data_IF_714448005402
#
_entry.id   IF_714448005402
#
_cell.length_a   1.000
_cell.length_b   1.000
_cell.length_c   1.000
_cell.angle_alpha   90.00
_cell.angle_beta   90.00
_cell.angle_gamma   90.00
#
_symmetry.space_group_name_H-M   'P 1'
#
loop_
_entity.id
_entity.type
_entity.pdbx_description
1 polymer ?
#
# COMPACT_ATOMS: atom_id res chain seq x y z
N UNK A 1 -6.10 11.62 14.08
CA UNK A 1 -6.01 12.77 13.15
C UNK A 1 -5.32 12.07 12.16
N UNK A 2 -5.74 11.95 10.84
CA UNK A 2 -5.04 11.94 9.37
C UNK A 2 -6.17 12.41 8.22
N UNK A 3 -5.62 12.76 7.12
CA UNK A 3 -6.05 13.66 5.96
C UNK A 3 -5.91 12.16 4.96
N UNK A 4 -7.70 12.11 4.85
CA UNK A 4 -8.16 10.95 4.27
C UNK A 4 -8.88 11.26 2.89
N UNK A 5 -9.06 12.79 2.88
CA UNK A 5 -10.24 13.04 2.07
C UNK A 5 -10.53 12.65 0.56
N UNK A 6 -9.14 12.16 -0.15
CA UNK A 6 -8.54 12.32 -1.39
C UNK A 6 -7.59 11.72 -1.49
N UNK A 7 -7.41 10.90 -2.58
CA UNK A 7 -5.25 9.84 -2.40
C UNK A 7 -4.90 11.04 -2.43
N UNK A 8 -3.06 10.75 -2.30
CA UNK A 8 -2.11 11.86 -2.42
C UNK A 8 -2.08 12.66 -1.89
N UNK A 9 -2.39 12.12 -0.29
CA UNK A 9 -2.37 12.85 0.97
C UNK A 9 -1.12 12.67 1.66
N UNK A 10 0.18 11.72 0.80
CA UNK A 10 1.18 11.07 2.00
C UNK A 10 1.87 12.68 2.62
N UNK A 11 2.46 13.57 1.70
CA UNK A 11 3.18 14.78 1.80
C UNK A 11 2.14 15.44 2.95
N UNK A 12 0.95 16.02 2.78
CA UNK A 12 0.57 16.36 4.28
C UNK A 12 0.32 15.52 5.07
N UNK A 13 0.17 14.13 5.62
CA UNK A 13 0.24 13.26 6.58
C UNK A 13 2.04 13.02 6.94
N UNK A 14 2.96 13.67 6.22
CA UNK A 14 4.31 13.87 6.52
C UNK A 14 4.25 14.77 7.26
N UNK A 15 3.79 16.09 6.91
CA UNK A 15 3.95 17.57 7.45
C UNK A 15 3.54 17.33 8.95
N UNK A 16 2.55 16.79 9.27
CA UNK A 16 2.00 16.80 10.27
C UNK A 16 2.72 15.50 11.28
N UNK A 17 3.38 14.70 10.56
CA UNK A 17 4.25 13.88 11.57
C UNK A 17 5.25 14.25 11.88
N UNK A 18 5.89 15.72 11.31
CA UNK A 18 7.15 16.20 11.39
C UNK A 18 6.63 17.25 12.74
N UNK A 19 5.80 17.33 12.74
CA UNK A 19 4.86 18.42 13.70
C UNK A 19 4.74 17.78 15.04
N UNK A 20 4.31 16.37 14.90
CA UNK A 20 4.27 15.52 16.42
C UNK A 20 5.40 15.30 16.70
N UNK A 21 6.65 15.02 16.03
CA UNK A 21 7.69 14.79 16.53
C UNK A 21 8.32 15.75 17.20
N UNK A 22 8.90 17.29 16.44
CA UNK A 22 9.43 18.25 17.15
C UNK A 22 8.42 18.68 18.95
N UNK A 23 6.79 19.13 18.71
CA UNK A 23 5.97 19.08 19.66
C UNK A 23 6.37 17.94 20.78
N UNK A 24 6.49 16.58 20.40
CA UNK A 24 6.34 15.33 21.06
C UNK A 24 7.90 15.49 21.72
N UNK A 25 8.54 15.72 21.44
CA UNK A 25 10.37 15.94 21.82
C UNK A 25 10.71 16.87 22.53
N UNK A 26 9.95 17.87 22.41
CA UNK A 26 10.42 19.21 22.80
C UNK A 26 9.29 19.34 24.44
N UNK A 27 8.46 18.79 24.64
CA UNK A 27 7.37 18.49 25.43
C UNK A 27 7.72 17.53 26.16
N UNK A 28 8.48 16.03 25.87
CA UNK A 28 8.30 14.82 26.67
C UNK A 28 7.18 13.90 26.36
N UNK A 29 6.36 14.36 25.01
CA UNK A 29 5.13 13.70 25.20
C UNK A 29 5.53 12.79 24.07
N UNK A 30 6.33 11.46 24.70
CA UNK A 30 6.60 10.82 23.91
C UNK A 30 5.78 9.79 22.63
N UNK A 31 4.27 9.30 23.28
CA UNK A 31 3.80 8.71 22.46
C UNK A 31 3.12 9.49 21.38
N UNK A 32 3.24 10.92 21.36
CA UNK A 32 3.48 11.59 19.91
C UNK A 32 4.45 11.57 19.20
N UNK A 33 5.79 11.23 19.56
CA UNK A 33 6.85 11.69 18.83
C UNK A 33 7.26 10.02 18.20
N UNK A 34 6.25 8.72 18.65
CA UNK A 34 6.25 7.95 18.20
C UNK A 34 5.46 7.85 17.16
N UNK A 35 4.28 8.35 17.35
CA UNK A 35 2.96 8.23 16.02
C UNK A 35 3.83 9.01 14.93
N UNK A 36 4.49 10.24 15.55
CA UNK A 36 5.23 11.19 14.37
C UNK A 36 6.33 10.77 13.47
N UNK A 37 6.90 9.56 14.26
CA UNK A 37 7.55 8.65 13.24
C UNK A 37 7.06 7.60 12.68
N UNK A 38 5.81 6.76 13.27
CA UNK A 38 4.77 6.18 11.88
C UNK A 38 4.60 6.93 10.90
N UNK A 39 4.33 7.64 11.39
CA UNK A 39 4.05 8.74 10.10
C UNK A 39 4.70 9.61 9.20
N UNK A 40 5.81 9.41 9.09
CA UNK A 40 6.82 9.65 8.52
C UNK A 40 7.40 8.49 7.91
N UNK A 41 7.30 7.09 8.55
CA UNK A 41 7.76 6.29 7.51
C UNK A 41 6.78 6.03 6.65
N UNK A 42 5.18 5.80 6.98
CA UNK A 42 4.42 5.27 5.92
C UNK A 42 4.30 6.64 4.69
N UNK A 43 4.51 7.83 5.02
CA UNK A 43 4.77 9.06 4.12
C UNK A 43 5.96 9.00 2.96
N UNK A 44 6.93 8.49 3.05
CA UNK A 44 8.60 8.19 2.82
C UNK A 44 8.20 7.07 2.14
N UNK A 45 7.29 5.99 2.80
CA UNK A 45 7.14 4.58 2.13
C UNK A 45 6.70 5.08 0.60
N UNK A 46 5.51 6.21 0.89
CA UNK A 46 4.53 6.49 -0.37
C UNK A 46 5.21 7.03 -1.97
N UNK A 47 6.14 7.65 -0.98
CA UNK A 47 7.36 8.89 -2.22
C UNK A 47 8.53 7.92 -2.40
N UNK A 48 8.40 6.59 -2.07
CA UNK A 48 9.94 5.91 -2.28
C UNK A 48 11.16 6.40 -1.56
N UNK A 49 11.20 7.54 0.05
CA UNK A 49 12.26 7.38 0.33
C UNK A 49 12.22 6.84 1.75
N UNK A 50 13.02 5.42 1.08
CA UNK A 50 13.01 4.26 1.76
C UNK A 50 14.27 4.26 3.13
N UNK A 51 15.10 5.52 2.44
CA UNK A 51 16.12 5.92 3.52
C UNK A 51 16.04 6.66 4.63
N UNK A 52 14.80 7.56 3.83
CA UNK A 52 13.95 8.56 5.37
C UNK A 52 13.20 7.83 6.50
N UNK A 53 12.65 6.64 5.67
CA UNK A 53 11.69 5.61 6.17
C UNK A 53 12.30 4.99 7.60
N UNK A 54 14.20 4.34 6.67
CA UNK A 54 14.35 3.74 7.85
C UNK A 54 15.16 4.20 9.00
N UNK A 55 15.26 5.52 8.86
CA UNK A 55 15.54 6.33 9.86
C UNK A 55 14.81 7.14 11.17
N UNK A 56 13.56 6.93 10.78
CA UNK A 56 12.22 7.49 11.20
C UNK A 56 11.74 5.77 11.86
N UNK A 57 12.00 4.67 11.35
CA UNK A 57 11.51 3.18 11.92
C UNK A 57 13.13 2.77 13.07
N UNK A 58 14.19 3.14 12.96
CA UNK A 58 15.17 3.21 14.04
C UNK A 58 14.88 4.05 15.06
N UNK A 59 14.46 5.20 14.86
CA UNK A 59 14.07 6.25 15.88
C UNK A 59 12.95 5.83 16.61
N UNK A 60 11.80 5.27 16.24
CA UNK A 60 10.71 4.79 16.82
C UNK A 60 10.90 3.61 17.53
N UNK A 61 11.97 2.83 16.82
CA UNK A 61 12.39 1.43 17.66
C UNK A 61 13.42 1.88 19.14
N UNK A 62 13.79 2.79 18.94
CA UNK A 62 14.41 3.32 20.28
C UNK A 62 13.95 3.86 21.21
N UNK A 63 12.75 4.99 20.70
CA UNK A 63 11.93 5.78 22.07
C UNK A 63 11.06 4.02 22.57
N UNK A 64 10.97 3.01 21.48
CA UNK A 64 9.86 1.93 21.82
C UNK A 64 10.76 1.03 22.97
N UNK A 65 11.68 0.53 22.56
CA UNK A 65 12.63 0.16 23.46
C UNK A 65 13.02 1.00 24.92
N UNK A 66 12.75 2.60 24.71
CA UNK A 66 12.97 3.49 26.34
C UNK A 66 11.64 3.01 27.17
N UNK A 67 10.57 3.21 26.02
CA UNK A 67 9.40 3.15 26.66
C UNK A 67 8.67 2.07 27.08
N UNK A 68 9.02 0.78 26.64
CA UNK A 68 8.39 -0.15 26.54
C UNK A 68 7.07 -0.57 25.63
N UNK A 69 7.38 -0.03 24.52
CA UNK A 69 5.76 -0.18 23.63
C UNK A 69 6.30 -0.94 22.46
N UNK A 70 5.87 -2.40 22.79
CA UNK A 70 6.01 -3.59 22.21
C UNK A 70 5.09 -3.13 20.32
N UNK A 71 4.37 -2.28 20.45
CA UNK A 71 3.80 -2.27 19.23
C UNK A 71 4.09 -1.78 18.43
N UNK A 72 5.29 -0.88 18.74
CA UNK A 72 6.23 -0.04 17.39
C UNK A 72 6.47 -1.03 16.51
N UNK A 73 7.47 -2.35 17.48
CA UNK A 73 7.97 -3.49 16.35
C UNK A 73 7.15 -3.57 15.32
N UNK A 74 6.34 -4.16 15.59
CA UNK A 74 5.28 -4.84 14.28
C UNK A 74 5.34 -3.85 12.92
N UNK A 75 5.16 -2.17 12.86
CA UNK A 75 4.84 -1.32 12.05
C UNK A 75 6.39 -1.44 11.71
N UNK A 76 7.35 -1.59 12.76
CA UNK A 76 8.97 -1.05 11.75
C UNK A 76 9.13 -2.41 10.87
N UNK A 77 8.68 -3.88 11.61
CA UNK A 77 8.68 -4.83 10.67
C UNK A 77 8.33 -5.59 9.80
N UNK A 78 7.24 -4.65 9.56
CA UNK A 78 6.39 -4.89 8.71
C UNK A 78 6.42 -3.61 7.21
N UNK A 79 6.93 -2.19 7.97
CA UNK A 79 8.16 -1.94 7.20
C UNK A 79 9.43 -2.38 6.51
N UNK A 80 10.13 -2.97 6.90
CA UNK A 80 11.07 -3.62 6.62
C UNK A 80 10.76 -4.97 5.30
N UNK A 81 9.63 -5.47 5.74
CA UNK A 81 8.88 -6.30 4.44
C UNK A 81 8.60 -5.65 3.45
N UNK A 82 7.92 -4.12 3.38
CA UNK A 82 7.32 -3.73 2.77
C UNK A 82 8.72 -2.82 1.70
N UNK A 83 9.74 -2.76 2.06
CA UNK A 83 10.94 -2.59 1.42
C UNK A 83 11.40 -3.41 0.61
N UNK A 84 11.53 -4.62 1.37
CA UNK A 84 11.79 -5.82 0.44
C UNK A 84 11.59 -6.14 -0.34
N UNK A 85 9.89 -5.85 -0.41
CA UNK A 85 8.99 -5.54 -1.51
C UNK A 85 9.14 -5.27 -2.68
N UNK A 86 9.59 -3.18 -2.39
CA UNK A 86 9.94 -2.68 -3.39
C UNK A 86 11.27 -3.25 -4.23
N UNK A 87 12.62 -3.55 -3.42
CA UNK A 87 13.57 -3.39 -3.97
C UNK A 87 14.40 -4.66 -3.99
N UNK A 88 13.86 -5.87 -3.94
CA UNK A 88 13.87 -7.19 -3.52
C UNK A 88 13.57 -8.17 -4.66
N UNK A 89 13.62 -9.65 -4.57
CA UNK A 89 12.47 -10.45 -5.53
C UNK A 89 11.51 -10.96 -4.98
N UNK A 90 10.38 -11.23 -6.23
CA UNK A 90 9.36 -12.03 -5.39
C UNK A 90 9.39 -13.26 -4.04
N UNK A 91 10.48 -13.76 -4.48
CA UNK A 91 10.57 -15.13 -3.50
C UNK A 91 10.73 -13.96 -1.79
N UNK A 92 11.91 -13.37 -2.16
CA UNK A 92 12.61 -12.62 -0.75
C UNK A 92 11.68 -11.57 -0.36
N UNK A 93 10.58 -11.21 -0.81
CA UNK A 93 9.40 -10.39 -0.64
C UNK A 93 8.14 -11.02 0.16
N UNK A 94 7.64 -12.49 -0.86
CA UNK A 94 7.13 -12.98 0.52
C UNK A 94 7.23 -13.40 1.73
N UNK A 95 8.68 -14.19 1.56
CA UNK A 95 9.37 -14.67 2.65
C UNK A 95 9.30 -13.31 3.49
N UNK A 96 9.87 -12.08 3.55
CA UNK A 96 9.67 -11.21 4.28
C UNK A 96 8.22 -10.93 5.12
N UNK A 97 7.05 -10.96 4.53
CA UNK A 97 5.90 -10.71 4.64
C UNK A 97 5.55 -11.77 5.54
N UNK A 98 5.81 -12.84 5.19
CA UNK A 98 5.11 -14.17 6.33
C UNK A 98 6.01 -14.35 7.47
N UNK A 99 7.26 -13.76 7.51
CA UNK A 99 8.20 -13.37 8.55
C UNK A 99 7.33 -12.06 9.24
N UNK A 100 7.25 -10.99 9.13
CA UNK A 100 6.01 -9.93 9.33
C UNK A 100 5.20 -10.68 10.00
N UNK A 101 4.22 -11.44 9.23
CA UNK A 101 2.86 -11.80 10.15
C UNK A 101 3.01 -12.98 11.17
N UNK A 102 4.18 -12.95 11.65
CA UNK A 102 4.27 -13.97 12.50
C UNK A 102 4.43 -13.02 14.25
N UNK A 103 5.26 -11.92 14.10
CA UNK A 103 4.99 -11.06 14.77
C UNK A 103 3.52 -10.33 15.02
N UNK A 104 2.65 -10.03 13.80
CA UNK A 104 1.24 -9.46 14.20
C UNK A 104 0.14 -10.23 14.77
N UNK A 105 0.49 -11.84 14.90
CA UNK A 105 -0.69 -12.73 14.88
C UNK A 105 -0.31 -12.55 17.27
N UNK A 106 -1.61 -11.68 17.54
CA UNK A 106 -1.91 -11.53 19.12
C UNK A 106 -1.60 -10.59 19.16
N UNK A 107 -1.14 -9.13 18.15
CA UNK A 107 -1.10 -8.21 18.34
C UNK A 107 -2.04 -7.32 19.39
N UNK A 108 -3.11 -7.86 18.89
CA UNK A 108 -4.56 -7.28 19.56
C UNK A 108 -5.20 -6.33 18.61
N UNK A 109 -4.70 -6.22 17.34
CA UNK A 109 -4.57 -5.42 16.06
C UNK A 109 -5.84 -6.60 15.19
N UNK A 110 -7.16 -6.41 15.43
CA UNK A 110 -8.02 -8.09 14.69
C UNK A 110 -7.74 -7.30 12.99
N UNK A 111 -8.54 -5.90 12.76
CA UNK A 111 -8.51 -5.40 11.97
C UNK A 111 -7.48 -5.15 11.10
N UNK A 112 -5.87 -5.57 11.21
CA UNK A 112 -5.03 -5.10 10.96
C UNK A 112 -4.49 -6.73 10.41
N UNK A 113 -4.55 -8.01 11.48
CA UNK A 113 -4.30 -9.44 11.73
C UNK A 113 -5.19 -10.23 10.43
N UNK A 114 -6.60 -9.72 10.26
CA UNK A 114 -7.17 -9.94 9.51
C UNK A 114 -7.14 -9.72 8.22
N UNK A 115 -6.29 -10.90 7.33
CA UNK A 115 -6.38 -10.85 5.72
C UNK A 115 -4.93 -9.98 5.08
N UNK A 116 -3.94 -9.32 5.98
CA UNK A 116 -3.37 -8.27 5.82
C UNK A 116 -1.99 -8.92 5.33
N UNK A 117 -1.41 -10.68 5.56
CA UNK A 117 -0.76 -11.19 4.89
C UNK A 117 -1.19 -11.86 3.69
N UNK A 118 -2.45 -12.33 3.35
CA UNK A 118 -3.03 -12.50 1.94
C UNK A 118 -3.19 -11.60 1.05
N UNK A 119 -2.91 -10.42 1.42
CA UNK A 119 -3.10 -9.13 0.69
C UNK A 119 -2.08 -9.01 0.48
N UNK A 120 -0.96 -8.93 0.94
CA UNK A 120 0.07 -8.54 0.01
C UNK A 120 1.05 -9.46 -0.02
N UNK A 121 0.99 -10.46 0.21
CA UNK A 121 1.08 -12.08 -1.25
C UNK A 121 0.55 -11.83 -2.32
N UNK A 122 -0.91 -11.66 -1.76
CA UNK A 122 -1.38 -11.22 -3.16
C UNK A 122 -0.84 -10.33 -4.41
N UNK A 123 -0.26 -8.79 -3.39
CA UNK A 123 0.09 -7.57 -3.99
C UNK A 123 1.66 -8.11 -4.84
N UNK A 124 2.36 -8.66 -3.96
CA UNK A 124 3.89 -9.06 -4.58
C UNK A 124 3.43 -10.09 -5.71
N UNK A 125 2.32 -11.06 -5.97
CA UNK A 125 2.08 -11.73 -7.50
C UNK A 125 1.54 -11.09 -8.42
N UNK A 126 0.77 -10.49 -7.98
CA UNK A 126 0.51 -9.73 -8.88
C UNK A 126 1.45 -8.39 -9.76
N UNK A 127 1.90 -7.85 -8.72
CA UNK A 127 2.80 -6.81 -9.03
C UNK A 127 4.03 -7.59 -10.08
N UNK A 128 4.50 -8.67 -10.04
CA UNK A 128 5.16 -9.42 -10.55
C UNK A 128 4.60 -10.29 -11.99
N UNK A 129 3.14 -10.35 -12.03
CA UNK A 129 2.55 -11.47 -13.00
C UNK A 129 3.07 -12.54 -12.51
N UNK A 130 2.61 -12.90 -11.62
CA UNK A 130 2.61 -14.84 -10.84
C UNK A 130 1.05 -15.05 -10.86
N UNK A 131 1.22 -16.40 -10.92
CA UNK A 131 -0.22 -17.03 -10.98
C UNK A 131 -0.43 -16.48 -9.45
N UNK A 132 -1.96 -15.94 -9.62
CA UNK A 132 -2.71 -15.15 -7.96
C UNK A 132 -2.95 -16.66 -7.20
N UNK A 133 -2.47 -16.73 -6.01
CA UNK A 133 -2.94 -18.22 -5.21
C UNK A 133 -4.29 -18.48 -5.31
N UNK A 134 -4.49 -19.55 -5.78
CA UNK A 134 -5.84 -20.28 -5.72
C UNK A 134 -6.74 -20.74 -4.44
N UNK A 135 -6.13 -20.53 -3.51
CA UNK A 135 -5.91 -21.24 -2.07
C UNK A 135 -7.35 -20.76 -1.60
N UNK A 136 -8.80 -21.72 -1.53
CA UNK A 136 -9.60 -20.78 -0.73
C UNK A 136 -9.70 -20.67 0.41
N UNK A 137 -8.02 -21.31 1.92
CA UNK A 137 -7.93 -20.68 2.81
C UNK A 137 -6.94 -19.60 3.36
N UNK A 138 -6.72 -18.35 1.81
CA UNK A 138 -6.29 -17.54 1.95
C UNK A 138 -8.04 -16.35 2.50
N UNK A 139 -7.87 -16.37 3.61
CA UNK A 139 -8.85 -15.29 4.23
C UNK A 139 -8.28 -14.08 4.09
N UNK A 140 -8.82 -13.58 2.47
CA UNK A 140 -8.31 -11.97 2.39
C UNK A 140 -9.28 -11.25 3.46
N UNK A 141 -10.16 -11.58 4.06
CA UNK A 141 -11.31 -11.39 5.14
C UNK A 141 -11.32 -9.84 5.15
N UNK A 142 -11.07 -8.66 5.05
CA UNK A 142 -12.29 -7.39 4.62
C UNK A 142 -11.42 -7.27 3.52
N UNK A 143 -10.55 -7.40 2.84
CA UNK A 143 -10.09 -7.34 1.67
C UNK A 143 -10.58 -7.74 0.61
N UNK A 144 -11.54 -8.82 0.79
CA UNK A 144 -11.91 -9.99 -0.44
C UNK A 144 -12.92 -8.94 -1.35
N UNK A 145 -13.47 -8.05 -0.97
CA UNK A 145 -14.30 -7.53 -2.86
C UNK A 145 -12.99 -7.01 -3.03
N UNK A 146 -12.59 -6.24 -2.92
CA UNK A 146 -11.41 -5.63 -4.14
C UNK A 146 -10.49 -6.70 -4.37
N UNK A 147 -10.11 -7.96 -4.45
CA UNK A 147 -9.37 -8.98 -4.82
C UNK A 147 -10.27 -9.82 -5.64
N UNK A 148 -11.46 -10.39 -5.24
CA UNK A 148 -12.64 -11.23 -6.00
C UNK A 148 -12.55 -11.21 -7.24
N UNK A 149 -12.97 -10.13 -8.06
CA UNK A 149 -12.80 -9.72 -9.38
C UNK A 149 -11.75 -10.48 -10.38
N UNK A 150 -10.12 -9.67 -9.43
CA UNK A 150 -9.52 -10.12 -10.08
C UNK A 150 -8.93 -11.74 -10.24
N UNK A 151 -9.06 -12.64 -9.05
CA UNK A 151 -9.10 -13.93 -8.99
C UNK A 151 -10.33 -14.20 -10.20
N UNK A 152 -11.68 -13.94 -10.12
CA UNK A 152 -11.86 -14.42 -11.01
C UNK A 152 -11.43 -14.72 -12.97
N UNK A 153 -11.43 -13.35 -12.74
CA UNK A 153 -10.81 -12.55 -13.96
C UNK A 153 -9.39 -13.96 -14.17
N UNK A 154 -8.70 -14.05 -13.88
CA UNK A 154 -8.01 -15.73 -13.71
C UNK A 154 -7.71 -16.97 -13.97
N UNK A 155 -9.48 -17.16 -13.38
CA UNK A 155 -10.22 -18.32 -13.95
C UNK A 155 -10.80 -18.18 -14.80
N UNK A 156 -10.76 -17.73 -15.70
CA UNK A 156 -11.27 -16.86 -17.05
C UNK A 156 -13.07 -16.80 -17.02
N UNK A 157 -13.28 -16.79 -15.58
CA UNK A 157 -14.95 -16.29 -14.86
C UNK A 157 -15.03 -14.69 -15.14
N UNK A 158 -15.65 -14.52 -16.29
CA UNK A 158 -15.76 -12.68 -16.63
C UNK A 158 -16.86 -12.35 -16.36
N UNK A 159 -18.45 -13.49 -16.71
CA UNK A 159 -19.74 -12.82 -15.64
C UNK A 159 -19.80 -12.54 -14.38
N UNK A 160 -18.66 -13.56 -13.37
CA UNK A 160 -18.66 -13.55 -12.61
C UNK A 160 -17.67 -12.81 -11.52
N UNK A 161 -16.82 -12.19 -12.52
CA UNK A 161 -15.77 -11.29 -12.29
C UNK A 161 -16.39 -9.84 -12.74
N UNK A 162 -17.60 -9.58 -13.65
CA UNK A 162 -18.28 -8.47 -13.76
C UNK A 162 -18.71 -8.05 -12.60
N UNK A 163 -19.85 -9.04 -12.40
CA UNK A 163 -20.66 -9.09 -10.78
C UNK A 163 -20.24 -9.05 -10.17
N UNK A 164 -19.26 -9.24 -9.72
CA UNK A 164 -18.00 -9.74 -8.73
C UNK A 164 -17.21 -7.52 -8.30
N UNK A 165 -17.15 -7.33 -9.42
CA UNK A 165 -16.44 -5.85 -9.86
C UNK A 165 -17.76 -4.89 -9.51
N UNK A 166 -19.03 -4.60 -9.70
CA UNK A 166 -20.43 -3.98 -9.83
C UNK A 166 -20.89 -3.89 -8.27
N UNK A 167 -20.56 -5.27 -7.24
CA UNK A 167 -20.57 -4.98 -6.36
C UNK A 167 -19.52 -5.22 -5.06
N UNK A 168 -18.22 -4.52 -5.73
CA UNK A 168 -17.32 -3.95 -4.79
C UNK A 168 -17.72 -2.66 -4.52
N UNK A 169 -17.58 -2.45 -3.06
CA UNK A 169 -17.73 -1.28 -2.19
C UNK A 169 -16.77 -0.35 -2.93
N UNK A 170 -17.22 1.03 -2.49
CA UNK A 170 -16.21 2.19 -2.50
C UNK A 170 -15.31 2.04 -1.14
N UNK A 171 -14.27 2.27 -1.77
CA UNK A 171 -12.88 2.07 -0.74
C UNK A 171 -12.80 3.21 0.33
N UNK A 172 -13.24 2.60 1.41
CA UNK A 172 -12.83 3.43 2.78
C UNK A 172 -11.49 4.80 2.74
N UNK A 173 -12.05 5.66 3.03
CA UNK A 173 -11.15 6.83 3.07
C UNK A 173 -9.80 6.24 4.14
N UNK A 174 -8.91 5.75 4.46
CA UNK A 174 -8.00 5.12 5.17
C UNK A 174 -6.58 5.00 3.75
N UNK A 175 -5.60 4.65 4.75
CA UNK A 175 -4.09 4.32 4.54
C UNK A 175 -4.13 3.54 2.82
N UNK A 176 -5.22 2.82 3.06
CA UNK A 176 -5.77 1.33 1.63
C UNK A 176 -6.27 1.88 0.51
N UNK A 177 -6.65 3.39 0.95
CA UNK A 177 -7.49 3.91 -0.52
C UNK A 177 -6.84 3.72 -1.65
N UNK A 178 -5.89 4.04 -2.01
CA UNK A 178 -5.07 3.85 -3.18
C UNK A 178 -5.02 2.79 -3.97
N UNK A 179 -4.82 1.94 -2.58
CA UNK A 179 -4.32 0.26 -3.28
C UNK A 179 -5.68 -0.29 -3.62
N UNK A 180 -6.77 -0.31 -2.49
CA UNK A 180 -8.05 -0.70 -3.44
C UNK A 180 -8.45 -0.34 -4.19
N UNK A 181 -8.39 0.99 -4.64
CA UNK A 181 -8.73 1.55 -5.88
C UNK A 181 -8.08 1.27 -6.81
N UNK A 182 -6.73 0.88 -6.95
CA UNK A 182 -5.45 0.36 -8.02
C UNK A 182 -6.24 -1.29 -8.41
N UNK A 183 -6.58 -2.12 -7.32
CA UNK A 183 -7.23 -3.40 -7.60
C UNK A 183 -8.33 -3.58 -8.33
N UNK A 184 -9.32 -2.24 -8.02
CA UNK A 184 -10.71 -1.85 -8.94
C UNK A 184 -10.37 -1.88 -10.34
N UNK A 185 -8.77 -1.07 -10.16
CA UNK A 185 -8.57 -0.56 -11.71
C UNK A 185 -8.09 -1.69 -12.47
N UNK A 186 -7.42 -2.94 -11.90
CA UNK A 186 -7.29 -3.81 -12.62
C UNK A 186 -7.60 -5.10 -12.77
N UNK A 187 -8.81 -5.32 -12.14
CA UNK A 187 -10.44 -6.21 -12.50
C UNK A 187 -10.66 -4.80 -13.71
N UNK A 188 -11.14 -3.86 -13.64
CA UNK A 188 -11.98 -3.03 -15.00
C UNK A 188 -11.49 -2.66 -15.95
N UNK A 189 -9.94 -2.84 -16.49
CA UNK A 189 -9.03 -3.25 -17.28
C UNK A 189 -9.45 -4.50 -17.72
N UNK A 190 -8.96 -5.88 -17.61
CA UNK A 190 -9.83 -6.76 -17.98
C UNK A 190 -11.46 -7.17 -18.24
N UNK A 191 -12.44 -6.31 -17.58
CA UNK A 191 -13.54 -6.30 -17.69
C UNK A 191 -14.04 -4.88 -18.85
N UNK A 192 -12.95 -4.41 -19.27
CA UNK A 192 -13.15 -3.16 -20.28
C UNK A 192 -14.36 -2.06 -19.70
N UNK A 193 -14.59 -2.10 -18.43
CA UNK A 193 -15.27 -1.58 -17.59
C UNK A 193 -15.03 0.13 -17.74
N UNK A 194 -14.98 0.80 -18.55
CA UNK A 194 -14.55 2.19 -19.12
C UNK A 194 -15.34 3.04 -17.78
N UNK A 195 -16.63 2.88 -17.57
CA UNK A 195 -17.11 4.09 -16.24
C UNK A 195 -16.57 3.94 -15.57
N UNK A 196 -16.10 2.78 -14.90
CA UNK A 196 -15.25 2.62 -13.83
C UNK A 196 -13.78 2.93 -13.82
N UNK A 197 -13.32 2.85 -14.78
CA UNK A 197 -11.92 3.36 -15.16
C UNK A 197 -11.25 4.86 -15.04
N UNK A 198 -12.67 5.62 -16.05
CA UNK A 198 -12.66 7.21 -15.82
C UNK A 198 -12.79 7.58 -13.89
N UNK A 199 -13.49 6.71 -12.87
CA UNK A 199 -13.82 7.35 -11.85
C UNK A 199 -12.77 7.01 -11.38
N UNK A 200 -11.99 5.76 -11.19
CA UNK A 200 -10.80 5.41 -10.99
C UNK A 200 -9.13 6.37 -11.49
N UNK A 201 -9.44 7.24 -12.57
CA UNK A 201 -8.86 8.26 -12.95
C UNK A 201 -8.44 9.13 -12.19
N UNK A 202 -9.92 9.99 -12.21
CA UNK A 202 -10.25 11.45 -11.80
C UNK A 202 -9.60 10.94 -9.77
N UNK A 203 -9.76 9.89 -9.07
CA UNK A 203 -9.76 9.63 -7.74
C UNK A 203 -8.13 9.19 -7.44
N UNK A 204 -7.52 9.07 -8.75
CA UNK A 204 -5.79 8.66 -8.66
C UNK A 204 -5.19 9.44 -8.72
N UNK A 205 -5.52 10.44 -9.64
CA UNK A 205 -4.96 10.99 -10.17
C UNK A 205 -3.88 12.35 -9.15
N UNK A 206 -4.55 12.57 -7.85
CA UNK A 206 -3.74 13.32 -7.10
C UNK A 206 -2.41 12.65 -6.45
N UNK A 207 -2.88 11.34 -6.59
CA UNK A 207 -1.82 10.36 -5.99
C UNK A 207 -0.57 9.74 -7.04
N UNK A 208 -0.12 10.31 -8.39
CA UNK A 208 0.50 10.02 -9.58
C UNK A 208 2.25 10.11 -8.92
N UNK A 209 2.59 10.69 -7.70
CA UNK A 209 3.99 10.46 -7.10
C UNK A 209 4.00 9.10 -6.22
N UNK A 210 3.09 7.97 -5.92
CA UNK A 210 2.87 7.55 -4.86
C UNK A 210 2.74 6.11 -5.32
N UNK A 211 3.69 4.93 -4.63
CA UNK A 211 3.43 3.50 -4.57
C UNK A 211 1.89 3.63 -4.01
N UNK A 212 0.95 2.70 -4.94
CA UNK A 212 -0.35 2.06 -4.16
C UNK A 212 -0.46 1.14 -3.12
N UNK A 213 -0.65 1.97 -1.96
CA UNK A 213 -0.82 0.90 -0.27
C UNK A 213 0.74 1.59 0.34
N UNK A 214 1.80 1.85 -0.31
CA UNK A 214 3.27 1.90 0.64
C UNK A 214 2.84 3.29 1.68
N UNK A 215 1.72 3.81 1.15
CA UNK A 215 1.36 4.80 2.30
C UNK A 215 0.63 4.29 3.87
N UNK A 216 0.65 3.47 3.79
CA UNK A 216 0.42 3.10 4.96
C UNK A 216 1.60 2.50 5.52
N UNK A 217 3.20 2.01 5.02
CA UNK A 217 4.00 1.63 5.52
C UNK A 217 4.12 0.02 5.64
N UNK A 218 2.82 -0.96 5.31
CA UNK A 218 2.19 -2.46 5.73
C UNK A 218 2.74 -2.93 4.49
N UNK A 219 1.99 -2.72 3.37
CA UNK A 219 1.77 -3.06 1.59
C UNK A 219 2.38 -2.39 0.41
N UNK A 220 2.26 -2.93 -0.48
CA UNK A 220 2.98 -2.10 -2.07
C UNK A 220 2.62 -2.63 -3.05
N UNK A 221 1.90 -2.37 -4.16
CA UNK A 221 1.45 -2.70 -5.32
C UNK A 221 2.71 -1.59 -6.38
N UNK A 222 2.17 -1.63 -7.42
CA UNK A 222 3.43 -0.69 -8.59
C UNK A 222 2.84 0.84 -8.14
N UNK A 223 3.25 1.22 -8.88
CA UNK A 223 3.26 2.90 -8.87
C UNK A 223 1.50 3.45 -9.30
N UNK A 224 1.26 4.49 -8.42
CA UNK A 224 -0.23 4.69 -9.07
C UNK A 224 0.11 5.39 -10.56
N UNK A 225 0.72 5.63 -10.85
CA UNK A 225 0.72 6.31 -12.75
C UNK A 225 1.10 5.32 -13.12
N UNK A 226 1.28 3.92 -12.75
CA UNK A 226 1.16 2.75 -13.64
C UNK A 226 -0.23 2.66 -14.06
N UNK A 227 -0.96 2.68 -13.07
CA UNK A 227 -2.50 2.50 -13.11
C UNK A 227 -3.11 3.45 -14.11
N UNK A 228 -2.80 4.38 -13.57
CA UNK A 228 -3.21 5.64 -14.33
C UNK A 228 -2.44 5.74 -15.85
N UNK A 229 -1.68 5.39 -16.28
CA UNK A 229 -0.64 4.71 -17.31
C UNK A 229 -1.78 3.70 -18.60
N UNK A 230 -2.10 2.69 -17.39
CA UNK A 230 -2.95 1.73 -17.75
C UNK A 230 -4.46 1.94 -18.43
N UNK A 231 -4.86 2.87 -17.37
CA UNK A 231 -6.24 3.81 -17.76
C UNK A 231 -6.46 4.40 -18.72
N UNK A 232 -5.25 5.41 -18.78
CA UNK A 232 -5.19 6.00 -20.24
C UNK A 232 -5.04 5.33 -21.42
N UNK A 233 -4.45 4.04 -21.36
CA UNK A 233 -4.39 3.36 -22.60
C UNK A 233 -5.62 2.82 -22.94
N UNK A 234 -6.46 2.12 -21.95
CA UNK A 234 -7.40 1.40 -22.24
C UNK A 234 -8.65 2.15 -22.87
N UNK A 235 -8.35 3.82 -22.15
CA UNK A 235 -9.07 4.79 -22.81
C UNK A 235 -9.27 5.77 -23.88
N UNK A 236 -8.06 4.86 -24.68
CA UNK A 236 -7.25 5.52 -26.12
C UNK A 236 -6.68 6.67 -25.76
N UNK A 237 -6.42 7.33 -24.49
CA UNK A 237 -5.71 8.36 -24.06
C UNK A 237 -4.30 8.57 -24.35
N UNK A 238 -3.28 9.04 -24.24
CA UNK A 238 -1.63 9.34 -24.06
C UNK A 238 -1.64 8.51 -22.80
N UNK A 239 -0.47 7.82 -22.31
CA UNK A 239 -0.13 7.71 -21.17
C UNK A 239 1.64 7.61 -21.38
N UNK A 240 1.94 8.26 -22.15
CA UNK A 240 3.49 8.49 -21.63
C UNK A 240 4.29 9.42 -20.74
N UNK A 241 3.70 10.89 -20.09
CA UNK A 241 3.36 11.11 -18.74
C UNK A 241 3.42 9.97 -17.58
N UNK A 242 2.69 9.69 -17.45
CA UNK A 242 2.16 8.64 -16.25
C UNK A 242 3.68 7.58 -16.34
N UNK A 243 3.85 7.15 -17.57
CA UNK A 243 4.90 5.59 -17.61
C UNK A 243 6.12 6.05 -17.32
N UNK A 244 6.64 7.74 -17.84
CA UNK A 244 7.55 8.44 -17.39
C UNK A 244 7.55 8.24 -15.75
N UNK A 245 6.66 9.13 -15.07
CA UNK A 245 6.29 9.15 -13.72
C UNK A 245 6.58 7.68 -12.83
N UNK A 246 5.54 6.67 -13.27
CA UNK A 246 6.09 5.56 -12.77
C UNK A 246 7.63 5.14 -12.51
N UNK A 247 8.26 5.27 -13.57
CA UNK A 247 10.12 4.57 -13.88
C UNK A 247 10.80 5.29 -12.97
N UNK A 248 10.44 6.81 -12.90
CA UNK A 248 11.32 7.94 -12.36
C UNK A 248 10.60 7.29 -10.61
N UNK A 249 10.19 6.56 -10.03
CA UNK A 249 9.17 6.29 -8.67
C UNK A 249 10.05 5.16 -8.37
N UNK A 250 10.07 4.13 -9.30
CA UNK A 250 10.66 2.78 -9.26
C UNK A 250 12.08 2.89 -9.52
N UNK A 251 12.91 3.32 -10.23
CA UNK A 251 14.13 3.76 -10.26
C UNK A 251 14.73 4.50 -8.90
N UNK A 252 13.64 5.60 -8.52
CA UNK A 252 13.88 6.26 -6.76
C UNK A 252 14.20 4.82 -5.88
N UNK A 253 13.36 3.74 -6.24
CA UNK A 253 13.50 3.13 -4.69
C UNK A 253 14.63 2.23 -5.22
N UNK A 254 14.84 1.74 -6.45
CA UNK A 254 15.90 0.55 -6.55
C UNK A 254 17.29 1.65 -6.35
N UNK A 255 17.52 2.67 -6.14
CA UNK A 255 18.98 3.63 -6.22
C UNK A 255 19.44 3.38 -4.23
N UNK A 256 18.26 3.02 -3.32
CA UNK A 256 17.92 3.58 -1.67
C UNK A 256 18.80 1.65 -1.32
N UNK A 257 18.69 0.95 -2.36
CA UNK A 257 19.21 -0.13 -1.80
C UNK A 257 20.20 -0.47 -1.60
#
# INVERSE_FOLDING_TARGET
MHTFQHAGLSAARGRVGDELIALGGAHGLISFAVLGHLIAIQSSCATADLRAAAEHAAAADRLAAEYELPMVGVFTEWFAALRTALTGTPVAAEAAYRAAAQTLSGSGMPGVEQGLLPLALFCVRLRHGLPLGTDPSEQYGPYEPWIRPISLLQSDLHEEAATALRATPEPPHDLLYELRTCLTVHAAIGLREEAVLRRCYDRLLPATTEFAGAGSGLVTLEPVAHYLAAIATALGRSAVEHRRQARALIERARQQT
#
